data_IF_860632208982
#
_entry.id   IF_860632208982
#
_cell.length_a   1.000
_cell.length_b   1.000
_cell.length_c   1.000
_cell.angle_alpha   90.00
_cell.angle_beta   90.00
_cell.angle_gamma   90.00
#
_symmetry.space_group_name_H-M   'P 1'
#
loop_
_entity.id
_entity.type
_entity.pdbx_description
1 polymer ?
#
# COMPACT_ATOMS: atom_id res chain seq x y z
N UNK A 1 -54.77 -53.72 6.34
CA UNK A 1 -54.50 -54.44 7.66
C UNK A 1 -53.60 -55.04 7.91
N UNK A 2 -52.87 -54.84 9.04
CA UNK A 2 -51.72 -55.37 9.87
C UNK A 2 -50.20 -54.75 9.98
N UNK A 3 -49.46 -54.33 10.61
CA UNK A 3 -50.07 -54.01 11.92
C UNK A 3 -48.79 -53.38 12.65
N UNK A 4 -49.21 -52.45 13.78
CA UNK A 4 -47.96 -51.86 14.08
C UNK A 4 -47.00 -52.58 15.52
N UNK A 5 -46.07 -52.30 14.82
CA UNK A 5 -45.00 -52.76 15.38
C UNK A 5 -44.20 -51.51 16.61
N UNK A 6 -44.67 -51.55 18.20
CA UNK A 6 -44.20 -50.82 19.09
C UNK A 6 -43.02 -51.26 19.54
N UNK A 7 -41.77 -50.86 19.67
CA UNK A 7 -40.49 -50.92 20.71
C UNK A 7 -40.03 -49.98 21.64
N UNK A 8 -39.93 -49.71 23.01
CA UNK A 8 -40.10 -49.39 23.95
C UNK A 8 -38.83 -48.51 23.81
N UNK A 9 -38.65 -47.55 24.90
CA UNK A 9 -37.75 -46.24 25.48
C UNK A 9 -36.74 -46.81 25.70
N UNK A 10 -35.26 -46.67 25.27
CA UNK A 10 -33.83 -46.53 26.07
C UNK A 10 -34.04 -45.71 26.60
N UNK A 11 -33.52 -45.72 28.04
CA UNK A 11 -32.57 -44.66 29.27
C UNK A 11 -31.86 -43.91 28.55
N UNK A 12 -31.97 -42.42 28.95
CA UNK A 12 -30.89 -41.55 28.81
C UNK A 12 -30.12 -41.62 29.79
N UNK A 13 -28.95 -42.23 29.39
CA UNK A 13 -27.74 -42.11 30.47
C UNK A 13 -27.32 -40.48 30.87
N UNK A 14 -27.23 -39.91 31.82
CA UNK A 14 -26.70 -38.75 32.44
C UNK A 14 -24.82 -38.84 32.73
N UNK A 15 -24.40 -38.25 31.20
CA UNK A 15 -23.43 -38.86 31.47
C UNK A 15 -22.66 -37.25 31.76
N UNK A 16 -22.61 -37.02 32.93
CA UNK A 16 -21.78 -35.48 33.59
C UNK A 16 -20.17 -35.18 32.67
N UNK A 17 -20.40 -34.65 31.69
CA UNK A 17 -19.31 -33.76 31.21
C UNK A 17 -18.77 -33.04 31.71
N UNK A 18 -17.54 -32.86 32.15
CA UNK A 18 -16.88 -31.97 32.84
C UNK A 18 -16.39 -31.16 31.91
N UNK A 19 -16.68 -30.02 31.82
CA UNK A 19 -15.97 -28.93 31.03
C UNK A 19 -14.94 -28.56 31.51
N UNK A 20 -13.52 -29.38 30.78
CA UNK A 20 -12.46 -28.70 30.75
C UNK A 20 -11.85 -27.11 30.18
N UNK A 21 -12.12 -26.50 31.03
CA UNK A 21 -11.73 -25.23 30.47
C UNK A 21 -10.27 -25.41 30.45
N UNK A 22 -9.82 -24.79 28.84
CA UNK A 22 -8.44 -25.07 28.58
C UNK A 22 -7.61 -23.24 28.79
N UNK A 23 -6.93 -23.46 30.00
CA UNK A 23 -5.89 -22.32 30.35
C UNK A 23 -5.83 -22.11 29.00
N UNK A 24 -6.11 -21.04 27.91
CA UNK A 24 -5.02 -20.37 27.26
C UNK A 24 -3.94 -19.42 27.72
N UNK A 25 -3.01 -20.28 27.48
CA UNK A 25 -1.49 -19.20 27.85
C UNK A 25 -1.99 -18.00 27.25
N UNK A 26 -2.23 -16.81 28.08
CA UNK A 26 -1.23 -15.44 27.79
C UNK A 26 -0.18 -15.08 27.28
N UNK A 27 0.42 -15.36 26.38
CA UNK A 27 1.88 -14.23 25.79
C UNK A 27 2.12 -13.21 26.08
N UNK A 28 3.12 -13.09 26.76
CA UNK A 28 2.82 -11.46 27.30
C UNK A 28 3.60 -10.96 26.08
N UNK A 29 2.97 -9.15 26.01
CA UNK A 29 3.48 -8.37 24.98
C UNK A 29 5.02 -8.31 25.16
N UNK A 30 5.63 -8.75 24.14
CA UNK A 30 7.18 -7.90 24.07
C UNK A 30 6.95 -6.51 24.49
N UNK A 31 7.63 -6.35 25.53
CA UNK A 31 8.04 -4.83 26.06
C UNK A 31 9.22 -4.81 24.60
N UNK A 32 8.66 -3.60 23.78
CA UNK A 32 10.01 -2.80 23.13
C UNK A 32 11.44 -2.55 24.02
N UNK A 33 12.45 -3.46 23.75
CA UNK A 33 13.76 -3.28 24.50
C UNK A 33 14.01 -2.04 24.19
N UNK A 34 13.98 -1.10 25.27
CA UNK A 34 14.78 0.41 24.71
C UNK A 34 15.87 0.07 24.86
N UNK A 35 15.88 0.54 23.14
CA UNK A 35 17.29 0.89 22.47
C UNK A 35 18.49 1.41 23.61
N UNK A 36 19.12 1.12 23.98
CA UNK A 36 20.28 1.91 25.04
C UNK A 36 20.38 2.91 23.35
N UNK A 37 20.58 4.01 23.60
CA UNK A 37 20.79 5.22 22.76
C UNK A 37 22.49 5.69 23.33
N UNK A 38 23.27 5.27 22.18
CA UNK A 38 24.45 5.58 22.31
C UNK A 38 24.96 7.06 22.27
N UNK A 39 25.46 7.39 23.34
CA UNK A 39 25.92 8.62 23.93
C UNK A 39 26.05 9.60 22.53
N UNK A 40 26.93 8.93 21.29
CA UNK A 40 27.04 9.92 19.92
C UNK A 40 25.58 10.56 19.39
N UNK A 41 24.95 10.87 20.23
CA UNK A 41 23.13 11.86 19.58
C UNK A 41 23.97 12.65 18.92
N UNK A 42 24.62 12.91 17.75
CA UNK A 42 24.55 13.79 16.84
C UNK A 42 23.06 14.27 16.80
N UNK A 43 22.98 15.67 16.78
CA UNK A 43 21.64 16.19 17.61
C UNK A 43 21.01 16.17 16.39
N UNK A 44 19.35 15.45 16.66
CA UNK A 44 18.50 15.61 15.72
C UNK A 44 18.26 16.75 14.90
N UNK A 45 18.72 18.17 15.41
CA UNK A 45 18.94 19.01 14.51
C UNK A 45 20.09 18.85 13.68
N UNK A 46 21.51 18.40 13.54
CA UNK A 46 22.38 18.18 12.81
C UNK A 46 21.93 16.82 11.59
N UNK A 47 21.51 16.09 12.05
CA UNK A 47 20.86 15.04 11.04
C UNK A 47 19.93 15.95 9.67
N UNK A 48 18.78 16.77 11.01
CA UNK A 48 18.02 17.67 9.85
C UNK A 48 18.89 18.75 8.87
N UNK A 49 19.89 19.18 9.41
CA UNK A 49 20.77 20.26 8.66
C UNK A 49 21.67 19.48 7.27
N UNK A 50 21.91 18.24 7.30
CA UNK A 50 22.36 17.13 6.53
C UNK A 50 21.50 16.83 5.32
N UNK A 51 20.40 16.46 5.94
CA UNK A 51 19.75 16.24 4.77
C UNK A 51 19.07 17.85 3.85
N UNK A 52 18.80 18.74 4.72
CA UNK A 52 19.09 19.93 3.95
C UNK A 52 19.68 20.52 2.72
N UNK A 53 21.58 20.09 3.50
CA UNK A 53 22.85 20.56 3.05
C UNK A 53 22.64 19.74 1.96
N UNK A 54 22.15 18.63 1.94
CA UNK A 54 22.79 17.58 0.74
C UNK A 54 21.46 17.99 -0.74
N UNK A 55 20.31 18.11 -0.42
CA UNK A 55 20.01 18.97 -1.23
C UNK A 55 19.99 19.91 -2.09
N UNK A 56 20.80 21.02 -1.30
CA UNK A 56 21.29 22.16 -2.07
C UNK A 56 22.69 21.63 -3.27
N UNK A 57 23.32 20.24 -2.55
CA UNK A 57 24.97 20.54 -3.14
C UNK A 57 24.05 19.59 -4.33
N UNK A 58 23.29 18.97 -4.72
CA UNK A 58 22.92 18.18 -6.31
C UNK A 58 22.65 19.20 -7.19
N UNK A 59 22.79 20.72 -6.93
CA UNK A 59 22.85 21.64 -8.05
C UNK A 59 23.96 21.92 -8.72
N UNK A 60 24.97 21.75 -8.23
CA UNK A 60 26.14 22.03 -8.43
C UNK A 60 27.35 21.03 -9.23
N UNK A 61 26.59 19.98 -9.53
CA UNK A 61 27.87 19.27 -10.30
C UNK A 61 27.56 18.67 -11.18
N UNK A 62 26.92 19.88 -12.03
CA UNK A 62 27.63 19.46 -13.72
C UNK A 62 29.08 19.79 -13.59
N UNK A 63 29.57 18.75 -14.01
CA UNK A 63 31.03 18.88 -14.49
C UNK A 63 30.84 19.05 -15.71
N UNK A 64 30.76 20.21 -16.36
CA UNK A 64 31.05 20.96 -17.78
C UNK A 64 32.41 19.85 -17.81
N UNK A 65 33.43 19.35 -18.76
CA UNK A 65 33.86 19.06 -18.90
C UNK A 65 33.91 19.77 -20.04
N UNK A 66 35.24 20.98 -19.94
CA UNK A 66 35.65 22.06 -20.70
C UNK A 66 36.35 20.97 -22.02
N UNK A 67 35.59 21.08 -22.73
CA UNK A 67 36.51 20.62 -24.17
C UNK A 67 36.88 22.06 -24.72
N UNK A 68 38.24 22.19 -24.76
CA UNK A 68 38.78 22.94 -25.54
C UNK A 68 38.24 23.48 -26.93
N UNK A 69 36.75 23.83 -27.36
CA UNK A 69 36.14 23.83 -28.58
C UNK A 69 35.43 25.52 -28.48
N UNK A 70 35.37 26.49 -29.10
CA UNK A 70 35.15 27.45 -28.90
C UNK A 70 33.68 27.83 -28.98
N UNK A 71 33.29 26.73 -29.61
CA UNK A 71 31.67 27.12 -30.42
C UNK A 71 30.60 26.47 -30.32
N UNK A 72 30.49 25.40 -28.83
CA UNK A 72 29.06 24.50 -28.34
C UNK A 72 29.15 24.29 -26.94
N UNK A 73 27.51 25.85 -27.25
CA UNK A 73 26.83 25.53 -25.88
C UNK A 73 25.97 24.89 -26.29
N UNK A 74 26.27 23.39 -25.18
CA UNK A 74 25.21 22.91 -24.88
C UNK A 74 24.07 23.47 -23.66
N UNK A 75 23.10 23.76 -24.48
CA UNK A 75 21.67 24.35 -23.52
C UNK A 75 21.00 23.45 -23.15
N UNK A 76 21.39 22.88 -22.11
CA UNK A 76 20.52 22.07 -20.66
C UNK A 76 19.22 22.08 -21.29
N UNK A 77 17.97 21.37 -22.09
CA UNK A 77 16.87 22.28 -22.78
C UNK A 77 15.87 21.50 -21.28
N UNK A 78 15.45 22.62 -20.95
CA UNK A 78 14.37 22.58 -19.43
C UNK A 78 13.15 23.01 -19.99
N UNK A 79 12.07 22.12 -18.98
CA UNK A 79 10.72 21.74 -19.31
C UNK A 79 9.70 23.05 -17.66
N UNK A 80 9.22 23.58 -18.03
CA UNK A 80 8.26 24.16 -17.38
C UNK A 80 7.15 23.81 -16.52
N UNK A 81 6.77 23.24 -15.35
CA UNK A 81 5.71 22.94 -14.67
C UNK A 81 4.86 24.08 -14.39
N UNK A 82 3.57 23.69 -14.80
CA UNK A 82 2.46 24.94 -14.40
C UNK A 82 2.16 24.75 -12.74
N UNK A 83 1.77 23.59 -12.94
CA UNK A 83 1.56 22.57 -11.51
C UNK A 83 2.39 23.66 -10.29
N UNK A 84 3.58 23.24 -10.35
CA UNK A 84 4.55 23.47 -9.37
C UNK A 84 5.52 24.91 -9.83
N UNK A 85 4.95 25.74 -10.92
CA UNK A 85 5.53 26.71 -10.64
C UNK A 85 7.22 26.77 -11.26
N UNK A 86 7.99 25.09 -10.95
CA UNK A 86 8.96 25.18 -11.39
C UNK A 86 9.89 24.82 -12.66
N UNK A 87 11.37 25.19 -12.95
CA UNK A 87 11.81 25.00 -13.85
C UNK A 87 12.18 23.87 -13.99
N UNK A 88 12.46 22.88 -14.77
CA UNK A 88 13.22 21.11 -14.53
C UNK A 88 13.83 20.75 -15.65
N UNK A 89 15.04 20.38 -15.05
CA UNK A 89 16.07 19.78 -16.66
C UNK A 89 14.91 18.12 -17.35
N UNK A 90 14.56 18.53 -18.33
CA UNK A 90 14.20 17.49 -19.79
C UNK A 90 14.29 16.37 -19.69
N UNK A 91 15.38 15.42 -19.10
CA UNK A 91 15.73 14.14 -18.47
C UNK A 91 14.63 13.97 -17.18
N UNK A 92 14.47 14.76 -16.02
CA UNK A 92 14.14 14.64 -15.24
C UNK A 92 12.64 14.66 -15.11
N UNK A 93 11.83 15.18 -16.44
CA UNK A 93 10.97 15.19 -15.94
C UNK A 93 9.57 14.32 -15.92
N UNK A 94 10.12 13.11 -16.27
CA UNK A 94 9.08 11.78 -15.70
C UNK A 94 9.24 11.61 -13.96
N UNK A 95 10.71 11.87 -13.16
CA UNK A 95 10.67 11.66 -11.98
C UNK A 95 9.84 12.74 -11.21
N UNK A 96 9.51 14.22 -12.05
CA UNK A 96 9.10 15.19 -11.12
C UNK A 96 7.67 15.08 -11.39
N UNK A 97 7.24 14.56 -12.45
CA UNK A 97 5.68 14.20 -12.54
C UNK A 97 5.24 12.97 -11.66
N UNK A 98 6.26 12.13 -11.13
CA UNK A 98 5.87 10.91 -10.33
C UNK A 98 6.24 11.28 -8.55
N UNK A 99 6.88 12.50 -8.23
CA UNK A 99 7.01 13.01 -7.02
C UNK A 99 6.04 12.78 -6.33
N UNK A 100 6.00 12.47 -4.85
CA UNK A 100 5.08 13.14 -4.47
C UNK A 100 4.49 14.74 -4.40
N UNK A 101 5.34 15.48 -4.41
CA UNK A 101 5.52 17.00 -4.11
C UNK A 101 4.35 17.26 -5.89
N UNK A 102 4.75 16.83 -6.74
CA UNK A 102 4.14 17.00 -7.99
C UNK A 102 2.50 16.51 -7.69
N UNK A 103 2.26 15.32 -7.39
CA UNK A 103 1.01 14.51 -6.77
C UNK A 103 0.36 15.34 -6.15
N UNK A 104 0.88 15.96 -4.78
CA UNK A 104 0.50 16.60 -3.64
C UNK A 104 -0.28 17.95 -4.21
N UNK A 105 0.38 18.58 -5.16
CA UNK A 105 0.55 20.01 -5.58
C UNK A 105 -0.74 19.78 -7.18
N UNK A 106 -0.67 18.60 -7.51
CA UNK A 106 -1.96 18.97 -8.71
C UNK A 106 -3.09 18.22 -8.55
N UNK A 107 -4.05 19.13 -8.63
CA UNK A 107 -5.41 19.01 -8.19
C UNK A 107 -6.64 17.85 -8.82
N UNK A 108 -5.78 16.82 -10.02
CA UNK A 108 -6.09 16.14 -10.16
C UNK A 108 -6.76 14.80 -9.22
N UNK A 109 -7.55 14.23 -9.30
CA UNK A 109 -8.25 13.40 -8.17
C UNK A 109 -7.32 12.30 -9.35
N UNK A 110 -6.70 11.07 -8.77
CA UNK A 110 -6.06 9.99 -9.49
C UNK A 110 -7.57 9.15 -9.73
N UNK A 111 -7.52 9.01 -11.31
CA UNK A 111 -9.05 8.26 -11.86
C UNK A 111 -8.55 7.01 -11.09
N UNK A 112 -9.43 6.26 -10.82
CA UNK A 112 -9.30 4.66 -9.81
C UNK A 112 -9.77 4.35 -11.31
N UNK A 113 -8.81 3.98 -12.11
CA UNK A 113 -8.84 2.88 -13.03
C UNK A 113 -9.23 1.77 -12.47
N UNK A 114 -10.07 0.84 -13.02
CA UNK A 114 -10.32 -0.95 -13.21
C UNK A 114 -8.90 -1.25 -12.13
N UNK A 115 -9.01 -2.58 -11.34
CA UNK A 115 -8.54 -2.99 -10.64
C UNK A 115 -7.36 -3.83 -11.50
N UNK A 116 -5.91 -2.43 -11.50
CA UNK A 116 -4.81 -3.62 -12.00
C UNK A 116 -4.67 -4.49 -11.20
N UNK A 117 -4.36 -5.76 -11.64
CA UNK A 117 -3.59 -6.34 -11.59
C UNK A 117 -2.72 -7.15 -12.41
N UNK A 118 -1.24 -7.07 -12.00
CA UNK A 118 -0.10 -7.35 -12.91
C UNK A 118 -0.49 -8.27 -13.34
N UNK A 119 0.01 -9.02 -14.72
CA UNK A 119 0.17 -10.20 -15.24
C UNK A 119 1.11 -11.26 -14.62
N UNK A 120 2.25 -10.61 -13.89
CA UNK A 120 2.75 -11.32 -12.92
C UNK A 120 2.59 -11.94 -11.92
N UNK A 121 1.11 -11.90 -11.40
CA UNK A 121 0.40 -12.13 -10.41
C UNK A 121 -0.05 -13.36 -10.90
N UNK A 122 0.00 -13.89 -10.03
CA UNK A 122 -0.68 -15.83 -10.05
C UNK A 122 -2.07 -16.01 -10.09
N UNK A 123 -2.74 -15.14 -9.18
CA UNK A 123 -3.94 -15.08 -8.98
C UNK A 123 -4.74 -14.40 -10.32
N UNK A 124 -3.69 -13.41 -10.95
CA UNK A 124 -4.33 -12.89 -12.08
C UNK A 124 -4.01 -13.77 -13.35
N UNK A 125 -3.35 -14.84 -13.31
CA UNK A 125 -2.95 -15.66 -14.33
C UNK A 125 -3.95 -16.86 -14.60
N UNK A 126 -4.29 -16.80 -12.67
CA UNK A 126 -5.37 -18.46 -12.80
C UNK A 126 -7.07 -17.77 -13.01
N UNK A 127 -6.97 -16.31 -12.85
CA UNK A 127 -8.69 -15.77 -13.08
C UNK A 127 -8.64 -15.79 -14.59
N UNK A 128 -7.44 -15.59 -15.70
CA UNK A 128 -7.55 -15.61 -16.68
C UNK A 128 -7.73 -17.18 -17.44
N UNK A 129 -7.39 -17.97 -17.03
CA UNK A 129 -7.53 -19.55 -17.61
C UNK A 129 -8.44 -19.68 -16.93
N UNK A 130 -9.42 -19.27 -16.11
CA UNK A 130 -10.87 -19.54 -15.73
C UNK A 130 -12.09 -18.64 -16.40
N UNK A 131 -11.58 -17.82 -17.27
CA UNK A 131 -12.16 -16.99 -18.65
C UNK A 131 -12.82 -15.64 -17.74
N UNK A 132 -12.34 -15.48 -16.80
CA UNK A 132 -12.46 -14.08 -16.37
C UNK A 132 -11.79 -13.21 -17.46
N UNK A 133 -12.02 -11.71 -17.46
CA UNK A 133 -11.88 -10.77 -18.06
C UNK A 133 -12.12 -9.61 -17.57
N UNK A 134 -10.57 -9.01 -17.68
CA UNK A 134 -10.32 -8.08 -16.63
C UNK A 134 -11.03 -7.06 -16.76
N UNK A 135 -11.13 -6.51 -18.12
CA UNK A 135 -12.74 -5.22 -18.07
C UNK A 135 -13.89 -5.53 -17.95
N UNK A 136 -13.75 -6.58 -17.00
CA UNK A 136 -15.38 -6.69 -16.64
C UNK A 136 -15.49 -7.31 -15.15
N UNK A 137 -16.68 -7.39 -14.45
CA UNK A 137 -16.94 -8.26 -13.30
C UNK A 137 -16.70 -9.76 -13.65
N UNK A 138 -17.11 -10.27 -12.67
CA UNK A 138 -17.30 -11.66 -12.27
C UNK A 138 -18.82 -12.10 -12.61
N UNK A 139 -18.55 -13.31 -12.97
CA UNK A 139 -20.05 -13.84 -13.21
C UNK A 139 -20.38 -14.40 -14.71
N UNK A 140 -21.35 -14.90 -14.83
CA UNK A 140 -21.86 -14.98 -16.56
C UNK A 140 -22.04 -14.68 -17.02
N UNK A 141 -22.41 -12.98 -17.15
CA UNK A 141 -22.23 -12.02 -18.07
C UNK A 141 -21.38 -10.64 -17.19
N UNK A 142 -20.34 -11.15 -16.84
CA UNK A 142 -19.85 -9.93 -16.28
C UNK A 142 -20.15 -8.82 -15.48
N UNK A 143 -21.70 -9.54 -14.56
CA UNK A 143 -22.60 -8.49 -13.93
C UNK A 143 -21.44 -8.40 -12.35
N UNK A 144 -20.80 -8.96 -12.16
CA UNK A 144 -20.29 -8.76 -11.13
C UNK A 144 -19.25 -7.12 -10.71
N UNK A 145 -19.12 -6.85 -9.61
CA UNK A 145 -18.50 -5.44 -9.11
C UNK A 145 -17.19 -5.88 -9.78
N UNK A 146 -16.19 -4.55 -10.77
CA UNK A 146 -15.61 -4.64 -11.00
C UNK A 146 -14.24 -4.07 -10.13
N UNK A 147 -14.94 -2.71 -9.42
CA UNK A 147 -13.53 -2.66 -8.02
C UNK A 147 -14.22 -2.47 -7.14
N UNK A 148 -13.14 -2.80 -5.74
CA UNK A 148 -13.72 -3.20 -4.40
C UNK A 148 -14.34 -2.93 -3.94
N UNK A 149 -14.78 -3.10 -2.80
CA UNK A 149 -15.76 -2.39 -1.58
C UNK A 149 -15.13 -1.69 -0.74
N UNK A 150 -15.46 -0.44 -0.95
CA UNK A 150 -14.68 0.63 -0.50
C UNK A 150 -15.07 0.73 1.47
N UNK A 151 -14.51 0.34 1.97
CA UNK A 151 -14.02 -0.09 3.40
C UNK A 151 -14.27 1.45 4.36
N UNK A 152 -15.25 1.76 4.98
CA UNK A 152 -15.28 2.48 6.06
C UNK A 152 -14.19 2.32 7.45
N UNK A 153 -12.82 3.05 7.60
CA UNK A 153 -12.37 2.52 8.87
C UNK A 153 -12.87 3.26 10.01
N UNK A 154 -13.18 2.42 10.79
CA UNK A 154 -13.94 2.69 12.30
C UNK A 154 -12.97 3.50 13.25
N UNK A 155 -13.42 4.60 13.69
CA UNK A 155 -12.16 5.38 14.55
C UNK A 155 -12.05 4.38 16.42
N UNK A 156 -11.40 4.56 17.05
CA UNK A 156 -10.66 3.86 17.86
C UNK A 156 -11.60 4.62 18.81
N UNK A 157 -12.12 3.47 19.76
CA UNK A 157 -12.54 4.25 21.11
C UNK A 157 -14.16 4.49 20.96
N UNK A 158 -14.59 4.04 19.63
CA UNK A 158 -16.43 4.87 19.03
C UNK A 158 -16.90 3.64 19.02
N UNK A 159 -18.34 3.55 19.54
CA UNK A 159 -19.30 2.52 19.13
C UNK A 159 -19.47 2.56 17.27
N UNK A 160 -20.35 1.44 17.07
CA UNK A 160 -20.85 1.33 15.91
C UNK A 160 -21.97 2.19 15.51
N UNK A 161 -21.72 3.24 14.53
CA UNK A 161 -23.30 4.32 14.48
C UNK A 161 -22.83 5.62 15.31
N UNK A 162 -21.79 5.55 15.54
CA UNK A 162 -21.51 7.29 15.91
C UNK A 162 -21.37 8.28 15.25
#
# INVERSE_FOLDING_TARGET
MSNHGFISGGLLDIASGTNRRTSSSENPIRKQQSLVLNDDTQSAADFYQNLISTTNKKNEDSDVEIIDDPDVVVVDPCYFCKECKISIKLPQKGDHELSSLHLLNTKRKPKLSAIFLPESNKGFQLLQKMGWDSEKGLGVNGQGRVAPVATARRPPGEGLGG
#
